data_IF_890190328826
#
_entry.id   IF_890190328826
#
_cell.length_a   1.000
_cell.length_b   1.000
_cell.length_c   1.000
_cell.angle_alpha   90.00
_cell.angle_beta   90.00
_cell.angle_gamma   90.00
#
_symmetry.space_group_name_H-M   'P 1'
#
loop_
_entity.id
_entity.type
_entity.pdbx_description
1 polymer ?
#
# COMPACT_ATOMS: atom_id res chain seq x y z
N UNK A 1 -64.21 17.48 8.35
CA UNK A 1 -64.13 15.94 7.53
C UNK A 1 -62.86 16.64 6.57
N UNK A 2 -61.52 16.73 7.45
CA UNK A 2 -60.58 17.07 6.85
C UNK A 2 -59.55 15.37 5.64
N UNK A 3 -59.45 15.89 4.56
CA UNK A 3 -59.10 14.00 3.93
C UNK A 3 -57.67 14.82 3.96
N UNK A 4 -57.22 13.70 4.90
CA UNK A 4 -55.46 13.02 4.33
C UNK A 4 -55.05 12.62 3.65
N UNK A 5 -54.37 13.53 2.77
CA UNK A 5 -53.41 12.25 1.70
C UNK A 5 -52.21 11.77 1.91
N UNK A 6 -52.51 10.62 1.42
CA UNK A 6 -51.27 9.36 2.18
C UNK A 6 -50.01 9.71 1.05
N UNK A 7 -49.08 10.04 2.01
CA UNK A 7 -47.57 10.53 1.38
C UNK A 7 -47.44 9.30 1.03
N UNK A 8 -46.06 9.79 -0.90
CA UNK A 8 -45.58 8.73 -1.58
C UNK A 8 -45.02 7.48 -0.80
N UNK A 9 -44.39 6.44 -0.91
CA UNK A 9 -43.59 5.60 -0.98
C UNK A 9 -41.99 6.12 -0.71
N UNK A 10 -41.11 6.24 -0.35
CA UNK A 10 -40.19 6.31 -0.37
C UNK A 10 -39.35 5.94 -1.70
N UNK A 11 -39.05 6.32 -2.70
CA UNK A 11 -37.74 5.56 -4.17
C UNK A 11 -37.13 4.74 -3.59
N UNK A 12 -37.30 3.46 -3.42
CA UNK A 12 -36.15 2.24 -3.28
C UNK A 12 -35.67 2.52 -4.20
N UNK A 13 -34.03 3.11 -4.08
CA UNK A 13 -32.78 2.79 -4.65
C UNK A 13 -33.03 2.18 -6.20
N UNK A 14 -32.54 2.62 -7.41
CA UNK A 14 -32.90 1.82 -8.27
C UNK A 14 -31.75 0.75 -8.44
N UNK A 15 -32.10 -0.84 -9.02
CA UNK A 15 -31.35 -1.51 -8.96
C UNK A 15 -30.15 -1.63 -9.86
N UNK A 16 -28.88 -2.48 -9.07
CA UNK A 16 -27.34 -2.66 -9.60
C UNK A 16 -27.57 -2.74 -11.41
N UNK A 17 -26.78 -2.51 -12.39
CA UNK A 17 -27.24 -3.09 -14.28
C UNK A 17 -27.00 -4.59 -14.40
N UNK A 18 -26.07 -5.52 -13.31
CA UNK A 18 -26.21 -6.48 -13.42
C UNK A 18 -26.16 -7.31 -11.90
N UNK A 19 -27.03 -8.27 -11.60
CA UNK A 19 -27.20 -8.87 -10.45
C UNK A 19 -26.84 -8.71 -9.72
N UNK A 20 -27.24 -9.21 -8.06
CA UNK A 20 -26.22 -8.58 -7.02
C UNK A 20 -24.73 -9.36 -7.04
N UNK A 21 -23.94 -8.41 -7.06
CA UNK A 21 -22.45 -8.92 -6.89
C UNK A 21 -22.41 -9.69 -5.79
N UNK A 22 -21.55 -11.07 -6.09
CA UNK A 22 -21.44 -12.20 -5.26
C UNK A 22 -20.40 -11.35 -4.12
N UNK A 23 -19.53 -10.07 -4.25
CA UNK A 23 -18.60 -9.82 -3.79
C UNK A 23 -19.26 -8.83 -2.37
N UNK A 24 -18.69 -9.30 -1.29
CA UNK A 24 -19.00 -8.76 -0.14
C UNK A 24 -18.41 -7.23 0.17
N UNK A 25 -17.76 -6.66 -0.90
CA UNK A 25 -16.84 -5.55 -0.79
C UNK A 25 -17.83 -4.17 -1.01
N UNK A 26 -17.83 -3.43 -0.39
CA UNK A 26 -18.51 -1.93 -0.55
C UNK A 26 -18.39 -1.45 -2.06
N UNK A 27 -19.30 -0.87 -3.03
CA UNK A 27 -18.94 -0.48 -4.16
C UNK A 27 -17.62 0.00 -4.40
N UNK A 28 -17.30 1.45 -3.54
CA UNK A 28 -16.32 1.54 -3.69
C UNK A 28 -15.11 0.92 -3.83
N UNK A 29 -14.43 0.11 -3.16
CA UNK A 29 -13.69 -0.79 -3.25
C UNK A 29 -14.22 -1.75 -4.02
N UNK A 30 -15.02 -2.37 -4.96
CA UNK A 30 -15.03 -2.76 -6.36
C UNK A 30 -14.92 -2.31 -7.43
N UNK A 31 -14.64 -0.73 -6.88
CA UNK A 31 -13.76 -0.22 -7.89
C UNK A 31 -12.32 0.13 -8.08
N UNK A 32 -12.56 -0.37 -6.76
CA UNK A 32 -10.62 0.26 -6.27
C UNK A 32 -10.12 -1.25 -7.03
N UNK A 33 -10.60 -1.97 -6.45
CA UNK A 33 -10.17 -3.48 -6.60
C UNK A 33 -10.03 -3.73 -8.66
N UNK A 34 -11.32 -3.76 -9.41
CA UNK A 34 -11.53 -3.50 -10.24
C UNK A 34 -10.27 -2.31 -11.50
N UNK A 35 -9.72 -1.32 -10.67
CA UNK A 35 -9.02 -0.41 -11.22
C UNK A 35 -8.09 -1.03 -11.06
N UNK A 36 -7.28 -1.86 -9.99
CA UNK A 36 -6.25 -2.00 -9.25
C UNK A 36 -5.56 -3.33 -10.56
N UNK A 37 -6.70 -3.85 -11.06
CA UNK A 37 -6.32 -4.92 -11.78
C UNK A 37 -6.11 -4.38 -13.35
N UNK A 38 -7.40 -3.83 -13.97
CA UNK A 38 -7.00 -3.15 -14.97
C UNK A 38 -5.77 -1.88 -14.96
N UNK A 39 -5.36 -1.44 -14.41
CA UNK A 39 -4.33 -0.50 -14.28
C UNK A 39 -3.07 -1.33 -14.43
N UNK A 40 -2.43 -2.32 -13.75
CA UNK A 40 -1.67 -3.25 -13.77
C UNK A 40 -1.30 -4.07 -14.82
N UNK A 41 -2.71 -4.53 -15.74
CA UNK A 41 -2.33 -5.44 -16.26
C UNK A 41 -2.36 -4.90 -18.05
N UNK A 42 -3.53 -3.84 -18.41
CA UNK A 42 -3.72 -2.95 -19.46
C UNK A 42 -2.95 -1.85 -19.43
N UNK A 43 -2.10 -1.46 -18.53
CA UNK A 43 -1.88 -0.15 -18.42
C UNK A 43 -2.75 0.91 -18.02
N UNK A 44 -2.16 1.82 -17.08
CA UNK A 44 -3.19 3.10 -16.46
C UNK A 44 -3.52 4.33 -17.67
N UNK A 45 -2.95 4.75 -18.75
CA UNK A 45 -3.33 5.00 -20.20
C UNK A 45 -4.27 4.28 -20.95
N UNK A 46 -3.71 3.15 -20.94
CA UNK A 46 -5.30 1.94 -21.61
C UNK A 46 -6.73 2.15 -20.85
N UNK A 47 -6.52 2.36 -19.64
CA UNK A 47 -7.68 1.97 -19.15
C UNK A 47 -8.66 2.78 -18.94
N UNK A 48 -9.62 3.07 -19.47
CA UNK A 48 -10.90 3.68 -19.49
C UNK A 48 -11.67 3.43 -17.81
N UNK A 49 -12.29 4.67 -17.50
CA UNK A 49 -13.15 4.80 -16.57
C UNK A 49 -14.46 3.50 -16.69
N UNK A 50 -15.14 4.14 -17.98
CA UNK A 50 -16.13 2.69 -18.28
C UNK A 50 -15.72 1.19 -18.56
N UNK A 51 -14.69 0.95 -18.87
CA UNK A 51 -14.01 -0.41 -18.75
C UNK A 51 -13.87 -0.42 -16.78
N UNK A 52 -13.35 0.22 -15.81
CA UNK A 52 -13.23 0.09 -14.48
C UNK A 52 -14.75 -0.07 -13.90
N UNK A 53 -15.54 0.67 -14.30
CA UNK A 53 -17.22 0.96 -14.42
C UNK A 53 -17.94 -0.52 -14.04
N UNK A 54 -17.21 -1.22 -15.47
CA UNK A 54 -18.05 -2.30 -16.32
C UNK A 54 -17.26 -3.51 -15.02
N UNK A 55 -16.15 -3.75 -15.33
CA UNK A 55 -15.13 -4.62 -13.88
C UNK A 55 -15.54 -4.79 -12.89
N UNK A 56 -15.95 -3.51 -11.96
CA UNK A 56 -16.80 -3.56 -10.54
C UNK A 56 -18.36 -3.83 -10.88
N UNK A 57 -18.95 -4.06 -12.04
CA UNK A 57 -19.79 -4.40 -12.03
C UNK A 57 -20.82 -3.30 -11.83
N UNK A 58 -20.69 -2.05 -12.14
CA UNK A 58 -21.11 -0.91 -12.24
C UNK A 58 -21.78 -0.08 -13.25
N UNK A 59 -23.04 1.01 -13.33
CA UNK A 59 -22.91 2.08 -14.11
C UNK A 59 -21.69 2.92 -14.13
N UNK A 60 -20.98 3.51 -15.03
CA UNK A 60 -19.98 4.36 -15.15
C UNK A 60 -20.91 5.59 -14.51
N UNK A 61 -22.13 5.77 -14.50
CA UNK A 61 -22.70 7.16 -13.81
C UNK A 61 -22.92 6.82 -12.31
N UNK A 62 -22.73 5.76 -11.81
CA UNK A 62 -22.76 5.19 -10.59
C UNK A 62 -21.51 5.55 -9.85
N UNK A 63 -20.23 4.95 -10.48
CA UNK A 63 -19.09 4.86 -10.12
C UNK A 63 -18.49 6.41 -10.07
N UNK A 64 -19.05 7.71 -10.77
CA UNK A 64 -18.78 9.00 -10.63
C UNK A 64 -19.13 9.59 -9.55
N UNK A 65 -20.33 8.85 -8.45
CA UNK A 65 -20.49 9.21 -7.25
C UNK A 65 -19.42 9.00 -6.13
N UNK A 66 -18.39 7.68 -6.94
CA UNK A 66 -17.47 7.90 -5.78
C UNK A 66 -16.10 8.27 -6.03
N UNK A 67 -16.03 8.52 -7.59
CA UNK A 67 -14.27 8.80 -7.83
C UNK A 67 -15.03 9.87 -9.17
N UNK A 68 -14.68 10.95 -9.16
CA UNK A 68 -14.80 11.59 -10.28
C UNK A 68 -13.89 11.74 -11.21
N UNK A 69 -12.79 11.70 -11.61
CA UNK A 69 -12.17 11.54 -12.55
C UNK A 69 -10.91 9.80 -12.05
N UNK A 70 -10.53 9.31 -13.48
CA UNK A 70 -9.74 8.28 -13.34
C UNK A 70 -8.08 8.68 -12.40
N UNK A 71 -7.86 9.69 -12.21
CA UNK A 71 -6.80 10.05 -11.66
C UNK A 71 -7.05 9.57 -10.14
N UNK A 72 -8.64 10.11 -9.58
CA UNK A 72 -8.74 9.59 -8.21
C UNK A 72 -8.68 8.90 -7.60
N UNK A 73 -9.08 7.92 -8.82
CA UNK A 73 -9.05 6.07 -8.40
C UNK A 73 -7.40 5.57 -8.14
N UNK A 74 -6.49 6.04 -9.16
CA UNK A 74 -5.04 5.69 -9.32
C UNK A 74 -4.65 6.66 -7.91
N UNK A 75 -4.69 7.56 -7.24
CA UNK A 75 -4.09 8.28 -6.07
C UNK A 75 -4.73 7.32 -4.85
N UNK A 76 -6.06 7.15 -4.88
CA UNK A 76 -6.42 6.74 -3.97
C UNK A 76 -5.59 4.94 -3.39
N UNK A 77 -5.70 4.47 -4.82
CA UNK A 77 -5.02 3.01 -4.61
C UNK A 77 -3.42 3.47 -4.82
N UNK A 78 -2.51 4.52 -4.58
CA UNK A 78 -1.22 4.33 -4.21
C UNK A 78 -0.90 5.24 -2.85
N UNK A 79 -1.68 5.62 -2.38
CA UNK A 79 -2.24 6.61 -0.96
C UNK A 79 -2.21 5.07 -0.13
N UNK A 80 -3.08 4.08 -0.74
CA UNK A 80 -3.33 3.18 0.47
C UNK A 80 -1.99 2.18 0.40
N UNK A 81 -1.20 2.10 -0.29
CA UNK A 81 0.24 1.44 -0.15
C UNK A 81 1.05 1.95 0.64
N UNK A 82 0.90 3.28 0.93
CA UNK A 82 2.08 4.13 1.58
C UNK A 82 1.72 4.55 3.35
N UNK A 83 0.40 4.60 3.48
CA UNK A 83 -0.32 5.57 4.39
C UNK A 83 -0.07 4.70 5.70
N UNK A 84 -0.58 2.96 5.22
CA UNK A 84 -0.25 2.61 6.77
C UNK A 84 1.53 2.30 6.73
N UNK A 85 2.48 2.20 5.74
CA UNK A 85 3.76 2.14 6.60
C UNK A 85 4.45 3.27 6.69
N UNK A 86 4.05 4.39 6.43
CA UNK A 86 4.21 5.68 7.30
C UNK A 86 3.75 5.91 8.42
N UNK A 87 2.82 5.47 8.68
CA UNK A 87 2.25 5.37 10.31
C UNK A 87 3.05 4.43 10.40
N UNK A 88 2.96 3.39 10.51
CA UNK A 88 4.09 2.33 10.99
C UNK A 88 5.29 2.99 11.51
N UNK A 89 6.37 3.78 10.61
CA UNK A 89 7.57 3.99 10.64
C UNK A 89 7.61 5.20 11.54
N UNK A 90 6.29 6.40 11.71
CA UNK A 90 6.22 7.09 12.68
C UNK A 90 6.08 6.60 14.13
N UNK A 91 5.46 5.56 14.33
CA UNK A 91 5.18 4.69 15.60
C UNK A 91 6.36 3.75 15.90
N UNK A 92 7.10 3.68 15.04
CA UNK A 92 8.87 2.85 15.47
C UNK A 92 9.36 4.06 15.53
N UNK A 93 9.68 5.29 15.32
CA UNK A 93 10.56 6.23 15.59
C UNK A 93 10.33 7.05 16.61
N UNK A 94 8.58 6.91 17.26
CA UNK A 94 8.55 7.50 18.55
C UNK A 94 8.96 6.42 19.80
N UNK A 95 9.69 5.21 19.58
CA UNK A 95 10.04 4.24 20.57
C UNK A 95 11.35 3.82 20.69
N UNK A 96 12.57 5.08 20.97
CA UNK A 96 13.84 5.86 20.67
C UNK A 96 14.68 4.08 21.74
N UNK A 97 13.96 3.74 22.29
CA UNK A 97 14.11 2.33 23.26
C UNK A 97 14.07 0.96 22.73
N UNK A 98 13.79 0.91 21.76
CA UNK A 98 13.62 -0.14 21.11
C UNK A 98 15.12 -0.34 19.87
N UNK A 99 15.51 -1.37 19.82
CA UNK A 99 16.64 -1.82 18.85
C UNK A 99 16.58 -1.20 17.65
N UNK A 100 17.64 -0.01 16.91
CA UNK A 100 17.10 0.35 15.32
C UNK A 100 17.14 -0.65 13.96
N UNK A 101 17.95 -1.74 14.70
CA UNK A 101 17.44 -2.92 13.45
C UNK A 101 16.61 -3.84 13.75
N UNK A 102 16.06 -3.74 15.10
CA UNK A 102 14.58 -4.25 15.22
C UNK A 102 13.42 -3.41 14.30
N UNK A 103 14.04 -2.19 14.53
CA UNK A 103 12.76 -0.84 13.86
C UNK A 103 12.62 -1.35 12.44
N UNK A 104 14.32 -1.47 11.86
CA UNK A 104 14.24 -1.25 10.36
C UNK A 104 13.65 -2.75 9.81
N UNK A 105 13.80 -3.95 10.69
CA UNK A 105 13.81 -5.30 9.97
C UNK A 105 11.47 -5.05 9.97
N UNK A 106 11.31 -4.58 11.11
CA UNK A 106 9.95 -4.28 11.52
C UNK A 106 9.44 -3.94 10.38
N UNK A 107 9.75 -2.48 9.93
CA UNK A 107 9.16 -1.53 8.38
C UNK A 107 9.21 -1.84 7.55
N UNK A 108 10.42 -2.73 7.15
CA UNK A 108 10.47 -3.29 5.71
C UNK A 108 10.11 -4.63 5.56
N UNK A 109 9.52 -5.42 6.66
CA UNK A 109 8.52 -6.60 6.51
C UNK A 109 7.38 -6.60 6.40
N UNK A 110 6.79 -5.18 6.96
CA UNK A 110 5.33 -4.91 6.86
C UNK A 110 5.00 -3.81 5.48
N UNK A 111 6.16 -3.35 5.17
CA UNK A 111 6.08 -2.56 4.15
C UNK A 111 6.02 -3.68 2.72
N UNK A 112 6.79 -4.33 2.43
CA UNK A 112 6.78 -5.29 1.54
C UNK A 112 5.64 -6.53 1.31
N UNK A 113 5.60 -6.44 2.63
CA UNK A 113 4.15 -7.58 3.05
C UNK A 113 3.14 -7.12 2.85
N UNK A 114 2.42 -5.75 2.29
CA UNK A 114 1.50 -4.54 2.56
C UNK A 114 1.71 -4.43 0.89
N UNK A 115 2.67 -4.54 0.22
CA UNK A 115 2.89 -4.57 -1.06
C UNK A 115 2.95 -5.69 -1.84
N UNK A 116 3.21 -7.26 -1.55
CA UNK A 116 2.89 -8.54 -1.92
C UNK A 116 1.70 -8.94 -1.35
N UNK A 117 1.14 -8.57 -0.23
CA UNK A 117 -0.74 -8.88 0.05
C UNK A 117 -1.63 -8.52 -1.14
N UNK A 118 -1.19 -7.61 -1.95
CA UNK A 118 -2.12 -7.47 -2.69
C UNK A 118 -2.76 -7.83 -3.91
N UNK A 119 -3.53 -8.69 -4.31
CA UNK A 119 -3.79 -8.97 -5.79
C UNK A 119 -2.73 -8.55 -6.78
N UNK A 120 -2.81 -7.12 -6.90
CA UNK A 120 -1.97 -6.63 -7.89
C UNK A 120 -0.73 -6.21 -7.45
N UNK A 121 0.10 -5.89 -8.80
CA UNK A 121 1.66 -4.98 -7.89
C UNK A 121 1.59 -3.56 -8.66
N UNK A 122 0.60 -2.60 -7.63
CA UNK A 122 0.70 -1.25 -7.17
C UNK A 122 1.99 -0.56 -6.99
N UNK A 123 2.56 -1.44 -6.87
CA UNK A 123 4.30 -0.52 -6.30
C UNK A 123 4.92 -0.35 -8.66
N UNK A 124 4.64 -0.63 -9.37
CA UNK A 124 4.45 -0.81 -10.60
C UNK A 124 4.11 0.93 -11.46
N UNK A 125 2.48 0.49 -10.70
CA UNK A 125 2.39 2.35 -10.74
C UNK A 125 2.93 3.16 -10.12
N UNK A 126 3.99 3.41 -9.47
CA UNK A 126 4.75 4.61 -9.00
C UNK A 126 5.16 5.49 -9.76
N UNK A 127 5.94 4.76 -10.99
CA UNK A 127 6.95 5.33 -11.70
C UNK A 127 6.20 5.69 -13.24
N UNK A 128 4.62 5.90 -13.28
CA UNK A 128 4.03 6.21 -13.86
C UNK A 128 4.15 8.02 -14.39
N UNK A 129 4.03 8.49 -15.19
CA UNK A 129 4.42 10.06 -15.71
C UNK A 129 3.44 10.77 -14.82
N UNK A 130 1.88 10.31 -14.76
CA UNK A 130 0.76 10.89 -14.99
C UNK A 130 1.15 11.16 -13.19
N UNK A 131 1.53 10.23 -12.08
CA UNK A 131 1.93 10.51 -10.52
C UNK A 131 3.02 11.58 -10.39
N UNK A 132 3.56 12.59 -11.49
CA UNK A 132 4.44 13.51 -11.21
C UNK A 132 3.17 15.12 -11.43
N UNK A 133 1.42 14.79 -11.71
CA UNK A 133 0.92 15.84 -11.44
C UNK A 133 0.95 16.09 -10.17
N UNK A 134 0.03 17.24 -9.88
CA UNK A 134 -0.32 17.81 -8.85
C UNK A 134 -1.27 16.69 -8.01
N UNK A 135 -2.79 16.32 -8.59
CA UNK A 135 -3.28 15.45 -7.86
C UNK A 135 -2.55 14.64 -6.71
N UNK A 136 -1.35 13.90 -7.43
CA UNK A 136 -0.62 13.28 -6.49
C UNK A 136 -0.01 13.95 -5.44
N UNK A 137 0.41 15.09 -5.61
CA UNK A 137 1.16 15.52 -4.59
C UNK A 137 1.22 14.83 -2.74
N UNK A 138 0.10 14.91 -2.80
CA UNK A 138 -0.54 14.38 -1.35
C UNK A 138 0.55 12.60 -1.23
N UNK A 139 0.11 12.16 -2.12
CA UNK A 139 1.14 10.61 -2.26
C UNK A 139 2.64 10.92 -2.21
N UNK A 140 3.13 11.76 -3.01
CA UNK A 140 4.73 11.78 -3.40
C UNK A 140 5.04 12.74 -1.83
N UNK A 141 4.54 13.27 -1.40
CA UNK A 141 4.76 13.47 0.28
C UNK A 141 5.17 12.46 1.36
N UNK A 142 3.77 11.19 1.27
CA UNK A 142 3.67 10.71 2.38
C UNK A 142 5.14 9.88 1.79
N UNK A 143 4.89 9.06 0.90
CA UNK A 143 5.94 8.47 0.27
C UNK A 143 7.73 9.04 0.39
N UNK A 144 8.05 10.41 0.17
CA UNK A 144 9.19 11.18 0.80
C UNK A 144 9.20 10.97 2.45
N UNK A 145 7.97 11.14 3.15
CA UNK A 145 8.20 10.90 4.50
C UNK A 145 8.57 9.67 4.99
N UNK A 146 8.21 8.78 4.48
CA UNK A 146 8.52 7.21 4.23
C UNK A 146 10.03 7.19 4.51
N UNK A 147 10.88 7.47 3.36
CA UNK A 147 11.52 7.67 2.77
C UNK A 147 12.40 7.85 3.81
N UNK A 148 12.27 9.15 4.49
CA UNK A 148 12.97 10.15 5.44
C UNK A 148 13.00 9.29 6.63
N UNK A 149 11.93 8.44 7.08
CA UNK A 149 11.84 7.76 8.22
C UNK A 149 13.11 6.28 8.05
N UNK A 150 13.12 5.76 6.66
CA UNK A 150 13.92 5.00 6.10
C UNK A 150 15.43 5.58 6.80
N UNK A 151 15.58 6.40 5.91
CA UNK A 151 16.98 7.33 6.20
C UNK A 151 17.25 7.61 7.71
N UNK A 152 16.22 7.51 8.56
CA UNK A 152 16.80 7.78 10.04
C UNK A 152 17.04 6.59 10.76
N UNK A 153 16.59 5.36 10.21
CA UNK A 153 16.46 4.05 11.08
C UNK A 153 18.18 4.03 10.36
N UNK A 154 18.75 3.74 9.21
CA UNK A 154 19.96 3.91 8.52
C UNK A 154 21.30 4.48 9.14
N UNK A 155 20.64 5.79 9.81
CA UNK A 155 21.87 6.53 10.34
C UNK A 155 21.75 6.04 11.96
N UNK A 156 20.36 5.70 12.72
CA UNK A 156 20.88 5.12 13.66
C UNK A 156 21.48 4.00 13.68
N UNK A 157 21.53 3.22 12.56
CA UNK A 157 22.36 1.65 13.03
C UNK A 157 23.82 2.19 12.36
N UNK A 158 24.17 2.83 11.33
CA UNK A 158 25.45 2.95 11.30
C UNK A 158 25.51 5.13 10.82
N UNK A 159 25.96 5.42 12.64
CA UNK A 159 26.16 6.79 12.28
C UNK A 159 27.22 7.17 11.13
N UNK A 160 27.05 8.32 10.77
CA UNK A 160 28.56 8.47 10.09
C UNK A 160 28.85 7.76 8.65
N UNK A 161 28.66 7.02 8.24
CA UNK A 161 28.38 5.93 6.97
C UNK A 161 28.57 7.22 5.56
N UNK A 162 29.05 6.71 4.87
CA UNK A 162 28.94 7.76 3.66
C UNK A 162 27.94 7.35 3.05
N UNK A 163 27.17 7.74 1.60
CA UNK A 163 25.93 6.96 1.09
C UNK A 163 24.64 7.47 1.61
N UNK A 164 24.37 7.65 2.51
CA UNK A 164 23.48 7.44 3.53
C UNK A 164 22.01 7.84 1.91
N UNK A 165 21.65 8.60 1.36
CA UNK A 165 20.85 8.79 0.35
C UNK A 165 20.96 7.52 -0.49
N UNK A 166 21.87 7.64 -1.05
CA UNK A 166 21.89 6.05 -2.12
C UNK A 166 21.35 4.94 -1.34
N UNK A 167 21.55 4.59 0.02
CA UNK A 167 21.39 3.44 0.58
C UNK A 167 19.84 3.35 0.85
N UNK A 168 19.37 4.74 1.06
CA UNK A 168 17.70 5.10 1.14
C UNK A 168 16.83 4.86 0.23
N UNK A 169 17.50 5.15 -1.25
CA UNK A 169 16.53 4.59 -2.98
C UNK A 169 17.01 3.50 -2.91
N UNK A 170 18.25 2.89 -2.24
CA UNK A 170 18.46 1.57 -2.99
C UNK A 170 17.27 0.91 -1.92
N UNK A 171 17.45 1.11 -0.50
CA UNK A 171 16.50 0.04 0.46
C UNK A 171 14.42 0.54 -0.39
N UNK A 172 14.61 1.70 -0.51
CA UNK A 172 12.84 1.58 -1.04
C UNK A 172 12.84 1.21 -2.34
N UNK A 173 13.87 0.38 -3.42
CA UNK A 173 13.79 0.11 -4.50
C UNK A 173 14.21 -1.40 -4.56
N UNK A 174 14.44 -1.88 -3.31
CA UNK A 174 14.57 -3.13 -2.42
C UNK A 174 13.17 -3.47 -2.24
N UNK A 175 11.82 -3.11 -1.50
CA UNK A 175 11.12 -2.82 -0.59
C UNK A 175 10.21 -2.91 -1.81
N UNK A 176 10.11 -2.00 -3.12
CA UNK A 176 9.12 -2.08 -4.14
C UNK A 176 9.63 -2.82 -4.99
N UNK A 177 10.44 -3.22 -5.60
CA UNK A 177 10.79 -3.98 -6.87
C UNK A 177 11.08 -5.42 -6.22
N UNK A 178 11.07 -5.91 -5.18
CA UNK A 178 10.97 -7.27 -4.39
C UNK A 178 10.00 -7.50 -5.16
N UNK A 179 8.91 -6.98 -4.56
CA UNK A 179 7.61 -7.81 -4.41
C UNK A 179 7.51 -7.97 -6.15
N UNK A 180 7.57 -7.23 -7.23
CA UNK A 180 7.77 -7.53 -8.82
C UNK A 180 8.82 -8.76 -8.93
N UNK A 181 9.75 -8.41 -8.54
CA UNK A 181 10.50 -9.80 -8.83
C UNK A 181 10.02 -11.04 -8.16
N UNK A 182 9.34 -11.50 -7.21
CA UNK A 182 8.64 -12.31 -6.68
C UNK A 182 7.44 -13.11 -7.69
N UNK A 183 6.44 -11.85 -7.67
CA UNK A 183 5.47 -12.42 -8.67
C UNK A 183 5.76 -12.12 -10.22
N UNK A 184 6.50 -11.76 -10.35
CA UNK A 184 6.98 -12.13 -12.09
C UNK A 184 7.18 -13.74 -12.22
N UNK A 185 7.75 -14.31 -11.32
CA UNK A 185 7.74 -15.68 -11.40
C UNK A 185 6.56 -16.91 -10.73
N UNK A 186 5.40 -16.14 -10.50
CA UNK A 186 4.75 -16.31 -9.56
C UNK A 186 3.95 -17.95 -9.90
N UNK A 187 4.17 -18.34 -11.05
CA UNK A 187 3.53 -19.55 -11.82
C UNK A 187 4.13 -20.67 -10.98
N UNK A 188 5.29 -20.34 -10.40
CA UNK A 188 6.39 -21.46 -9.68
C UNK A 188 6.48 -21.20 -8.24
N UNK A 189 6.63 -19.93 -7.63
CA UNK A 189 7.32 -19.71 -6.05
C UNK A 189 6.38 -19.65 -5.01
N UNK A 190 5.74 -20.20 -5.30
CA UNK A 190 4.59 -20.30 -3.89
C UNK A 190 5.31 -19.51 -1.84
N UNK A 191 5.80 -18.74 -2.43
CA UNK A 191 6.41 -17.95 -1.22
C UNK A 191 4.79 -17.30 -0.99
N UNK A 192 5.03 -17.12 0.65
CA UNK A 192 3.96 -16.63 1.09
C UNK A 192 4.16 -14.80 1.59
N UNK A 193 3.27 -14.05 1.69
CA UNK A 193 3.20 -12.92 2.10
C UNK A 193 4.60 -12.85 3.73
N UNK A 194 4.58 -12.95 4.42
CA UNK A 194 5.24 -13.09 5.57
C UNK A 194 7.08 -13.42 5.38
N UNK A 195 7.13 -14.71 4.09
CA UNK A 195 8.14 -15.00 3.83
C UNK A 195 9.10 -13.80 2.97
N UNK A 196 8.56 -13.30 2.01
CA UNK A 196 8.21 -12.26 1.54
C UNK A 196 9.21 -10.97 2.02
N UNK A 197 8.26 -10.82 3.42
CA UNK A 197 8.21 -9.53 3.85
C UNK A 197 9.65 -9.89 4.57
N UNK A 198 10.14 -10.90 5.32
CA UNK A 198 11.02 -10.91 5.91
C UNK A 198 12.09 -11.71 5.14
N UNK A 199 12.29 -11.93 3.98
CA UNK A 199 13.67 -11.66 2.88
C UNK A 199 14.15 -10.39 2.60
N UNK A 200 12.95 -8.95 2.53
CA UNK A 200 12.85 -7.61 1.91
C UNK A 200 13.82 -7.43 3.32
N UNK A 201 13.26 -7.67 4.62
CA UNK A 201 13.80 -6.95 5.79
C UNK A 201 15.62 -7.22 5.79
N UNK A 202 15.42 -9.17 5.76
CA UNK A 202 17.20 -9.17 5.95
C UNK A 202 17.62 -8.84 5.15
N UNK A 203 17.48 -8.49 3.60
CA UNK A 203 18.31 -7.86 3.06
C UNK A 203 18.73 -6.10 3.44
N UNK A 204 17.47 -5.62 3.75
CA UNK A 204 17.73 -4.04 4.28
C UNK A 204 18.29 -3.75 5.30
N UNK A 205 18.24 -5.17 6.09
CA UNK A 205 19.57 -5.13 7.59
C UNK A 205 20.89 -5.36 6.98
N UNK A 206 21.30 -6.06 5.69
CA UNK A 206 22.24 -6.26 4.94
C UNK A 206 23.15 -4.56 4.63
N UNK A 207 22.06 -4.62 3.89
CA UNK A 207 22.44 -3.10 3.50
C UNK A 207 22.15 -1.52 4.06
N UNK A 208 22.33 -1.99 5.32
CA UNK A 208 21.92 -1.17 6.26
C UNK A 208 23.59 -1.49 7.01
N UNK A 209 23.98 -2.18 6.93
CA UNK A 209 26.15 -2.80 7.20
C UNK A 209 25.58 -4.00 8.58
N UNK A 210 24.73 -4.40 8.39
CA UNK A 210 24.20 -5.02 10.52
C UNK A 210 24.80 -6.71 9.41
N UNK A 211 25.74 -7.16 10.86
CA UNK A 211 26.32 -8.61 10.23
C UNK A 211 25.35 -9.71 10.36
N UNK A 212 25.61 -11.20 10.93
CA UNK A 212 24.86 -11.94 10.79
C UNK A 212 23.91 -12.14 12.02
N UNK A 213 24.83 -11.78 13.16
CA UNK A 213 24.17 -11.77 14.28
C UNK A 213 23.52 -10.88 14.68
N UNK A 214 23.47 -9.49 14.67
CA UNK A 214 22.61 -8.48 14.70
C UNK A 214 21.27 -8.36 13.76
N UNK A 215 21.27 -8.95 12.75
CA UNK A 215 19.90 -9.60 11.62
C UNK A 215 19.12 -10.74 12.31
N UNK A 216 19.99 -11.49 12.80
CA UNK A 216 18.69 -12.55 13.40
C UNK A 216 18.76 -12.06 14.56
N UNK A 217 19.01 -11.35 15.60
CA UNK A 217 18.19 -10.05 16.51
C UNK A 217 17.47 -9.50 16.74
N UNK A 218 17.34 -8.78 15.74
CA UNK A 218 16.97 -8.06 14.58
C UNK A 218 15.39 -8.54 14.35
N UNK A 219 15.40 -9.99 13.46
CA UNK A 219 14.51 -10.49 13.55
C UNK A 219 13.71 -10.88 14.38
N UNK A 220 14.29 -11.96 15.07
CA UNK A 220 13.18 -12.04 16.75
C UNK A 220 12.60 -11.03 16.99
N UNK A 221 13.37 -9.83 17.46
CA UNK A 221 12.71 -8.87 17.99
C UNK A 221 11.68 -7.87 17.06
N UNK A 222 11.81 -7.75 15.91
CA UNK A 222 10.91 -6.83 14.92
C UNK A 222 9.76 -7.72 14.52
N UNK A 223 10.11 -9.11 14.51
CA UNK A 223 8.67 -10.12 14.17
C UNK A 223 7.38 -9.76 14.97
N UNK A 224 7.90 -9.37 16.50
CA UNK A 224 6.10 -9.06 17.74
C UNK A 224 6.46 -7.03 17.19
N UNK A 225 6.65 -6.33 16.59
CA UNK A 225 6.52 -4.76 16.92
C UNK A 225 5.62 -4.38 15.53
N UNK A 226 5.03 -5.27 14.72
CA UNK A 226 4.05 -4.91 13.97
C UNK A 226 2.81 -4.91 14.88
N UNK A 227 2.18 -6.09 14.93
CA UNK A 227 1.43 -6.63 15.87
C UNK A 227 1.16 -5.46 17.25
N UNK A 228 2.46 -5.41 18.22
CA UNK A 228 2.61 -4.24 19.29
C UNK A 228 2.32 -2.57 19.04
N UNK A 229 2.48 -2.32 17.73
CA UNK A 229 2.41 -1.11 18.11
C UNK A 229 0.88 -0.99 16.92
N UNK A 230 0.53 -1.72 16.62
CA UNK A 230 -1.03 -1.73 15.94
C UNK A 230 -1.74 -1.76 17.28
N UNK A 231 -1.69 -2.49 18.64
CA UNK A 231 -2.60 -2.45 19.52
C UNK A 231 -2.32 -1.38 20.34
N UNK A 232 -1.27 -0.68 20.03
CA UNK A 232 -0.78 0.58 21.37
C UNK A 232 -1.27 1.29 20.28
N UNK A 233 -1.88 1.86 18.58
CA UNK A 233 -2.61 3.24 18.99
C UNK A 233 -3.94 3.11 18.80
N UNK A 234 -4.88 1.87 19.29
CA UNK A 234 -6.08 1.87 19.52
C UNK A 234 -6.43 1.99 21.21
N UNK A 235 -5.76 2.43 21.66
CA UNK A 235 -6.46 2.95 23.24
C UNK A 235 -5.68 4.44 23.37
#
# INVERSE_FOLDING_TARGET
MVTQHPRPPARVGRPRALGPSESELAPREEVLAAAAELFTENGYAATTTRAVAERAGLRQASMYHYFARKEDILATLLESTVEPSLQLATALLARPALDPAARLWALAAADAALLHRGLYNLGALYQLPEVRGERFAGFRRSRAELRAAYGELLHLIAPGEPGRELRCDLLLGLVEGGVAVVRGRAESSGYGTEEVGAAVADAALRLAGCDRAARAAAAREGAGLEAAVREGTGS
#
